data_IF_342987853850
#
_entry.id   IF_342987853850
#
_cell.length_a   1.000
_cell.length_b   1.000
_cell.length_c   1.000
_cell.angle_alpha   90.00
_cell.angle_beta   90.00
_cell.angle_gamma   90.00
#
_symmetry.space_group_name_H-M   'P 1'
#
loop_
_entity.id
_entity.type
_entity.pdbx_description
1 polymer ?
#
# COMPACT_ATOMS: atom_id res chain seq x y z
N UNK A 1 18.95 -1.57 24.54
CA UNK A 1 18.33 -2.52 23.65
C UNK A 1 16.82 -2.04 23.87
N UNK A 2 16.16 -1.11 23.08
CA UNK A 2 14.71 -0.10 23.44
C UNK A 2 13.85 -0.53 22.36
N UNK A 3 12.70 -1.10 23.15
CA UNK A 3 11.52 -2.09 22.47
C UNK A 3 10.51 -0.78 22.23
N UNK A 4 10.34 -0.36 21.23
CA UNK A 4 9.46 0.55 21.36
C UNK A 4 8.03 -0.08 20.73
N UNK A 5 6.97 -0.82 21.66
CA UNK A 5 6.01 -1.73 21.38
C UNK A 5 5.01 -0.24 21.19
N UNK A 6 4.39 0.21 20.11
CA UNK A 6 3.23 1.15 19.87
C UNK A 6 2.14 0.36 19.78
N UNK A 7 1.75 0.36 21.18
CA UNK A 7 -0.18 -0.43 20.85
C UNK A 7 -0.60 0.17 19.28
N UNK A 8 -1.21 -0.97 18.71
CA UNK A 8 -1.82 -0.61 17.34
C UNK A 8 -3.25 -0.28 18.43
N UNK A 9 -3.50 0.74 18.39
CA UNK A 9 -5.11 2.05 18.87
C UNK A 9 -6.11 1.29 17.14
N UNK A 10 -6.67 0.56 17.64
CA UNK A 10 -7.41 0.40 16.60
C UNK A 10 -8.77 1.56 16.74
N UNK A 11 -8.21 2.41 16.11
CA UNK A 11 -9.16 3.35 16.02
C UNK A 11 -10.60 3.05 15.01
N UNK A 12 -11.67 2.95 16.10
CA UNK A 12 -13.15 2.27 15.84
C UNK A 12 -13.43 3.71 15.36
N UNK A 13 -13.96 3.65 14.13
CA UNK A 13 -14.29 4.75 13.49
C UNK A 13 -15.72 5.30 14.15
N UNK A 14 -15.61 6.93 14.54
CA UNK A 14 -16.44 7.22 15.84
C UNK A 14 -17.27 7.27 14.93
N UNK A 15 -18.95 7.12 15.16
CA UNK A 15 -20.18 6.92 14.69
C UNK A 15 -20.71 7.44 13.57
N UNK A 16 -20.87 7.63 12.38
CA UNK A 16 -21.36 8.42 11.75
C UNK A 16 -22.21 9.66 11.99
N UNK A 17 -22.12 10.50 11.71
CA UNK A 17 -22.89 12.03 12.31
C UNK A 17 -24.41 11.58 11.90
N UNK A 18 -25.46 11.67 12.70
CA UNK A 18 -26.82 11.52 12.02
C UNK A 18 -27.27 12.95 11.32
N UNK A 19 -28.48 13.56 10.84
CA UNK A 19 -28.79 14.20 10.43
C UNK A 19 -29.11 15.30 11.42
N UNK A 20 -29.87 14.36 12.51
CA UNK A 20 -30.09 15.10 14.20
C UNK A 20 -28.51 15.48 14.60
N UNK A 21 -27.50 14.98 14.83
CA UNK A 21 -26.46 15.84 15.21
C UNK A 21 -25.63 17.02 14.33
N UNK A 22 -26.53 17.24 13.26
CA UNK A 22 -26.27 18.59 12.27
C UNK A 22 -27.48 19.44 13.17
N UNK A 23 -28.25 19.00 12.87
CA UNK A 23 -29.85 20.21 13.94
C UNK A 23 -29.35 20.71 14.46
N UNK A 24 -28.55 19.83 15.64
CA UNK A 24 -28.05 19.85 17.50
C UNK A 24 -26.65 21.17 17.20
N UNK A 25 -26.33 21.22 16.42
CA UNK A 25 -25.08 22.19 15.85
C UNK A 25 -25.47 23.71 15.14
N UNK A 26 -26.73 24.19 15.03
CA UNK A 26 -27.54 24.94 14.50
C UNK A 26 -27.68 25.73 16.02
N UNK A 27 -27.62 26.96 16.07
CA UNK A 27 -28.07 27.69 17.36
C UNK A 27 -29.50 27.49 17.62
N UNK A 28 -30.07 27.57 18.88
CA UNK A 28 -31.31 27.51 19.60
C UNK A 28 -32.53 28.48 19.13
N UNK A 29 -32.09 29.62 18.76
CA UNK A 29 -32.65 30.67 18.58
C UNK A 29 -32.73 30.41 17.16
N UNK A 30 -31.76 30.10 15.73
CA UNK A 30 -32.42 29.65 14.33
C UNK A 30 -33.23 28.55 14.70
N UNK A 31 -33.42 27.52 15.61
CA UNK A 31 -33.87 26.16 15.29
C UNK A 31 -34.98 26.57 15.27
N UNK A 32 -35.79 27.57 16.79
CA UNK A 32 -37.47 28.14 17.06
C UNK A 32 -37.90 29.12 15.44
N UNK A 33 -37.10 29.35 14.78
CA UNK A 33 -37.77 30.06 13.56
C UNK A 33 -38.31 28.96 12.23
N UNK A 34 -37.49 27.83 12.45
CA UNK A 34 -37.77 26.83 11.47
C UNK A 34 -39.37 25.68 12.09
N UNK A 35 -40.02 26.10 11.13
CA UNK A 35 -41.51 25.53 10.98
C UNK A 35 -41.25 23.48 11.39
N UNK A 36 -41.97 22.64 12.10
CA UNK A 36 -41.54 21.59 11.92
C UNK A 36 -41.69 20.81 10.47
N UNK A 37 -42.10 21.57 9.49
CA UNK A 37 -42.14 20.87 7.99
C UNK A 37 -40.18 21.17 7.40
N UNK A 38 -40.16 22.31 8.13
CA UNK A 38 -39.04 23.03 7.12
C UNK A 38 -37.95 22.01 8.23
N UNK A 39 -37.76 21.68 9.44
CA UNK A 39 -36.74 20.97 10.22
C UNK A 39 -36.95 19.22 9.35
N UNK A 40 -37.95 19.35 9.04
CA UNK A 40 -38.08 17.64 8.21
C UNK A 40 -37.38 18.02 7.33
N UNK A 41 -37.77 18.61 5.92
CA UNK A 41 -37.13 18.76 4.95
C UNK A 41 -35.64 19.25 4.87
N UNK A 42 -35.28 19.93 5.61
CA UNK A 42 -33.30 19.93 6.60
C UNK A 42 -33.07 18.85 6.69
N UNK A 43 -33.60 18.09 7.55
CA UNK A 43 -33.04 16.47 7.70
C UNK A 43 -33.16 15.73 6.17
N UNK A 44 -33.61 15.77 5.38
CA UNK A 44 -33.65 15.16 4.32
C UNK A 44 -32.84 15.52 2.95
N UNK A 45 -32.71 17.06 3.38
CA UNK A 45 -31.35 16.99 2.46
C UNK A 45 -30.02 16.51 3.36
N UNK A 46 -30.37 17.29 4.12
CA UNK A 46 -29.01 16.43 5.31
C UNK A 46 -28.20 14.93 4.96
N UNK A 47 -29.32 14.08 4.98
CA UNK A 47 -29.23 12.70 4.60
C UNK A 47 -28.76 12.63 3.43
N UNK A 48 -28.81 13.19 1.89
CA UNK A 48 -28.63 13.07 1.08
C UNK A 48 -27.21 13.54 1.13
N UNK A 49 -26.91 14.48 1.18
CA UNK A 49 -25.53 15.31 1.76
C UNK A 49 -24.97 15.13 2.13
N UNK A 50 -25.34 13.94 3.12
CA UNK A 50 -24.26 12.86 3.71
C UNK A 50 -23.02 12.14 2.66
N UNK A 51 -21.71 12.37 2.73
CA UNK A 51 -20.98 11.65 2.27
C UNK A 51 -20.89 10.55 2.51
N UNK A 52 -21.34 9.36 2.05
CA UNK A 52 -21.05 7.89 2.36
C UNK A 52 -19.52 7.54 2.44
N UNK A 53 -19.64 6.52 4.08
CA UNK A 53 -18.26 6.41 4.25
C UNK A 53 -17.33 5.71 2.77
N UNK A 54 -16.43 6.49 2.70
CA UNK A 54 -15.63 5.60 1.12
C UNK A 54 -15.18 4.21 2.21
N UNK A 55 -15.24 3.28 0.98
CA UNK A 55 -14.61 2.26 1.25
C UNK A 55 -13.28 2.05 1.86
N UNK A 56 -12.89 1.55 2.68
CA UNK A 56 -11.43 1.77 3.03
C UNK A 56 -10.13 1.49 2.22
N UNK A 57 -9.66 2.66 1.75
CA UNK A 57 -7.97 2.24 1.01
C UNK A 57 -7.44 1.54 2.14
N UNK A 58 -6.72 0.93 1.79
CA UNK A 58 -5.40 -0.54 2.34
C UNK A 58 -4.34 0.38 2.05
N UNK A 59 -4.19 0.86 3.00
CA UNK A 59 -2.67 1.84 3.64
C UNK A 59 -1.76 0.94 3.85
N UNK A 60 -0.79 1.18 3.43
CA UNK A 60 0.26 0.25 3.93
C UNK A 60 1.62 1.01 3.61
N UNK A 61 1.90 0.94 4.92
CA UNK A 61 2.93 2.26 5.74
C UNK A 61 4.53 1.07 6.05
N UNK A 62 5.16 1.59 5.32
CA UNK A 62 6.70 0.51 4.76
C UNK A 62 7.71 1.72 5.61
N UNK A 63 8.79 1.81 6.91
CA UNK A 63 9.31 2.36 7.73
C UNK A 63 10.44 1.66 7.91
N UNK A 64 11.88 1.51 6.80
CA UNK A 64 12.46 1.08 6.68
C UNK A 64 13.38 1.85 6.80
N UNK A 65 14.09 1.67 8.22
CA UNK A 65 15.32 2.33 8.53
C UNK A 65 16.89 1.30 7.98
N UNK A 66 17.44 2.22 7.25
CA UNK A 66 18.85 1.86 7.00
C UNK A 66 19.46 2.28 8.02
N UNK A 67 21.07 1.69 7.75
CA UNK A 67 21.83 2.07 9.20
C UNK A 67 22.59 3.98 9.28
N UNK A 68 22.04 4.44 7.88
CA UNK A 68 22.44 6.14 7.45
C UNK A 68 21.31 6.37 7.68
N UNK A 69 20.04 6.41 7.18
CA UNK A 69 18.40 6.90 6.50
C UNK A 69 17.78 6.52 6.84
N UNK A 70 16.55 7.03 6.81
CA UNK A 70 15.08 6.49 7.24
C UNK A 70 14.72 6.66 6.01
N UNK A 71 14.01 5.41 5.43
CA UNK A 71 12.80 5.27 4.17
C UNK A 71 11.27 5.09 4.50
N UNK A 72 10.79 6.04 4.01
CA UNK A 72 9.16 6.16 4.25
C UNK A 72 8.52 5.89 3.15
N UNK A 73 7.78 4.62 2.66
CA UNK A 73 6.86 3.86 1.25
C UNK A 73 5.69 4.10 1.89
N UNK A 74 4.74 4.41 1.05
CA UNK A 74 3.36 4.63 1.32
C UNK A 74 2.79 4.26 0.46
N UNK A 75 1.98 3.28 0.52
CA UNK A 75 1.32 2.88 -0.72
C UNK A 75 -0.33 2.75 -0.21
N UNK A 76 -1.18 3.24 -1.13
CA UNK A 76 -2.52 3.26 -0.95
C UNK A 76 -3.14 2.39 -2.00
N UNK A 77 -3.56 1.43 -1.75
CA UNK A 77 -4.75 0.58 -2.81
C UNK A 77 -6.16 0.48 -2.00
N UNK A 78 -6.61 0.85 -3.18
CA UNK A 78 -8.26 0.45 -2.73
C UNK A 78 -8.65 0.85 -4.26
N UNK A 79 -10.12 0.70 -4.21
CA UNK A 79 -10.80 1.21 -5.19
C UNK A 79 -11.41 2.15 -5.35
N UNK A 80 -11.07 3.03 -6.79
CA UNK A 80 -11.09 4.55 -6.81
C UNK A 80 -12.87 4.36 -7.06
N UNK A 81 -14.03 4.55 -6.28
CA UNK A 81 -15.37 4.58 -5.98
C UNK A 81 -16.10 6.43 -5.75
N UNK A 82 -15.52 7.45 -6.63
CA UNK A 82 -15.70 8.53 -6.17
C UNK A 82 -16.82 8.84 -7.09
N UNK A 83 -18.42 9.10 -6.70
CA UNK A 83 -19.66 9.09 -6.98
C UNK A 83 -19.67 10.19 -7.89
N UNK A 84 -18.76 11.22 -8.14
CA UNK A 84 -19.39 12.09 -9.11
C UNK A 84 -17.63 11.60 -9.83
N UNK A 85 -17.80 11.21 -10.61
CA UNK A 85 -16.85 11.20 -12.19
C UNK A 85 -16.54 13.09 -12.40
N UNK A 86 -15.24 13.20 -11.68
CA UNK A 86 -14.55 14.22 -12.60
C UNK A 86 -14.81 14.26 -13.86
N UNK A 87 -14.96 14.81 -14.93
CA UNK A 87 -15.22 14.74 -16.31
C UNK A 87 -13.42 15.05 -16.62
N UNK A 88 -12.35 14.00 -16.21
CA UNK A 88 -11.40 14.18 -16.59
C UNK A 88 -11.22 13.09 -17.36
N UNK A 89 -11.40 12.97 -18.77
CA UNK A 89 -10.92 12.24 -19.89
C UNK A 89 -9.36 12.06 -19.53
N UNK A 90 -8.84 10.96 -19.07
CA UNK A 90 -7.52 10.40 -19.15
C UNK A 90 -7.33 10.84 -20.66
N UNK A 91 -6.60 11.88 -21.30
CA UNK A 91 -5.94 11.86 -22.20
C UNK A 91 -5.02 10.56 -22.18
N UNK A 92 -5.10 9.92 -23.66
CA UNK A 92 -4.43 8.60 -23.99
C UNK A 92 -3.06 8.62 -22.97
N UNK A 93 -2.45 9.49 -23.02
CA UNK A 93 -1.03 9.86 -22.62
C UNK A 93 -1.05 9.03 -20.88
N UNK A 94 -1.61 9.48 -20.32
CA UNK A 94 -1.95 9.57 -18.76
C UNK A 94 -2.06 8.12 -18.52
N UNK A 95 -2.87 7.50 -19.48
CA UNK A 95 -3.23 5.74 -19.62
C UNK A 95 -1.56 4.98 -19.76
N UNK A 96 -1.19 5.48 -21.14
CA UNK A 96 0.14 4.91 -21.09
C UNK A 96 1.29 4.99 -20.32
N UNK A 97 1.08 6.17 -19.54
CA UNK A 97 2.28 6.71 -18.80
C UNK A 97 1.94 5.72 -17.26
N UNK A 98 0.70 5.24 -16.82
CA UNK A 98 0.40 4.80 -16.21
C UNK A 98 0.77 3.07 -16.01
N UNK A 99 0.42 2.63 -17.28
CA UNK A 99 0.95 1.20 -17.61
C UNK A 99 2.47 0.87 -17.91
N UNK A 100 2.93 2.06 -18.58
CA UNK A 100 4.35 1.85 -18.46
C UNK A 100 5.02 1.70 -17.09
N UNK A 101 4.24 2.85 -16.14
CA UNK A 101 5.25 2.93 -14.89
C UNK A 101 4.54 1.79 -14.17
N UNK A 102 3.55 0.92 -14.40
CA UNK A 102 3.20 -0.18 -13.65
C UNK A 102 4.02 -1.47 -13.95
N UNK A 103 4.23 -1.72 -15.81
CA UNK A 103 4.69 -2.67 -15.82
C UNK A 103 6.43 -2.41 -15.18
N UNK A 104 7.01 -1.56 -15.48
CA UNK A 104 8.31 -1.08 -14.63
C UNK A 104 8.61 -1.91 -13.61
N UNK A 105 7.51 -1.20 -12.61
CA UNK A 105 7.48 -1.33 -11.47
C UNK A 105 7.22 -3.37 -10.95
N UNK A 106 6.67 -3.53 -11.49
CA UNK A 106 6.43 -5.21 -11.58
C UNK A 106 7.62 -6.04 -12.25
N UNK A 107 8.16 -5.48 -13.29
CA UNK A 107 9.51 -5.72 -13.67
C UNK A 107 10.25 -6.02 -12.75
N UNK A 108 10.73 -4.51 -12.29
CA UNK A 108 12.19 -4.22 -10.87
C UNK A 108 11.36 -4.85 -9.63
N UNK A 109 10.14 -5.28 -9.62
CA UNK A 109 9.94 -5.68 -7.90
C UNK A 109 10.18 -7.24 -8.28
N UNK A 110 9.98 -7.86 -9.64
CA UNK A 110 9.99 -9.28 -9.63
C UNK A 110 11.87 -9.80 -9.97
N UNK A 111 12.67 -8.98 -10.73
CA UNK A 111 13.84 -8.78 -10.80
C UNK A 111 14.75 -8.65 -9.20
N UNK A 112 13.99 -7.88 -8.79
CA UNK A 112 14.76 -7.45 -7.48
C UNK A 112 15.02 -9.12 -6.49
N UNK A 113 13.45 -9.50 -6.32
CA UNK A 113 12.64 -10.71 -5.71
C UNK A 113 13.85 -11.57 -6.37
N UNK A 114 13.93 -12.10 -7.60
CA UNK A 114 14.89 -12.61 -7.68
C UNK A 114 16.32 -12.82 -7.79
N UNK A 115 16.94 -11.51 -7.64
CA UNK A 115 18.60 -10.88 -7.30
C UNK A 115 18.52 -11.48 -5.72
N UNK A 116 17.51 -11.39 -4.40
CA UNK A 116 17.42 -11.46 -3.78
C UNK A 116 17.26 -13.23 -3.03
N UNK A 117 16.81 -13.55 -3.89
CA UNK A 117 16.46 -15.20 -4.15
C UNK A 117 18.36 -15.94 -4.13
N UNK A 118 18.48 -15.25 -5.54
CA UNK A 118 19.79 -16.19 -6.30
C UNK A 118 21.16 -15.50 -5.09
N UNK A 119 21.24 -14.57 -4.47
CA UNK A 119 22.41 -13.86 -3.54
C UNK A 119 22.15 -14.98 -2.44
N UNK A 120 20.66 -14.87 -2.06
CA UNK A 120 20.51 -16.38 -0.60
C UNK A 120 21.42 -17.46 -0.75
N UNK A 121 21.05 -17.84 -2.33
CA UNK A 121 21.66 -19.21 -2.51
C UNK A 121 22.97 -19.22 -2.95
N UNK A 122 23.24 -18.56 -3.70
CA UNK A 122 24.77 -17.98 -3.16
C UNK A 122 25.54 -18.46 -1.74
N UNK A 123 24.83 -17.14 -0.84
CA UNK A 123 25.32 -17.33 0.50
C UNK A 123 24.98 -18.55 0.96
N UNK A 124 23.89 -19.54 0.85
CA UNK A 124 23.77 -20.48 1.14
C UNK A 124 24.87 -21.89 1.13
N UNK A 125 24.79 -21.16 -0.64
CA UNK A 125 26.29 -22.45 -1.06
C UNK A 125 27.35 -22.08 -0.47
N UNK A 126 28.17 -20.96 -0.19
CA UNK A 126 28.95 -21.10 0.55
C UNK A 126 28.94 -21.28 2.18
N UNK A 127 28.19 -20.73 2.97
CA UNK A 127 27.88 -21.23 4.18
C UNK A 127 27.72 -23.22 3.95
N UNK A 128 27.29 -23.52 3.35
CA UNK A 128 27.17 -25.29 3.24
C UNK A 128 28.67 -25.54 3.17
N UNK A 129 29.63 -24.53 3.09
CA UNK A 129 30.61 -25.21 2.01
C UNK A 129 30.89 -26.05 1.25
N UNK A 130 29.61 -26.00 -0.19
CA UNK A 130 29.91 -26.81 -0.92
C UNK A 130 30.98 -26.36 -2.10
N UNK A 131 32.00 -26.97 -1.88
CA UNK A 131 33.75 -27.09 -2.12
C UNK A 131 33.37 -27.19 -3.83
N UNK A 132 34.20 -26.73 -4.96
CA UNK A 132 33.93 -27.11 -6.36
C UNK A 132 34.11 -28.29 -6.37
N UNK A 133 33.40 -28.62 -7.60
CA UNK A 133 33.06 -30.07 -8.31
C UNK A 133 34.32 -30.06 -8.61
N UNK A 134 35.10 -31.68 -8.60
CA UNK A 134 36.07 -31.88 -8.99
C UNK A 134 36.22 -32.30 -10.69
N UNK A 135 35.98 -31.46 -11.16
CA UNK A 135 35.14 -32.08 -12.64
C UNK A 135 36.81 -31.53 -13.60
N UNK A 136 38.04 -30.86 -13.42
CA UNK A 136 39.12 -30.91 -14.15
C UNK A 136 40.63 -31.38 -13.23
N UNK A 137 40.14 -33.05 -13.05
CA UNK A 137 41.23 -33.51 -12.27
C UNK A 137 41.84 -34.64 -13.25
N UNK A 138 40.76 -34.46 -14.09
CA UNK A 138 40.91 -35.61 -15.09
C UNK A 138 41.88 -35.60 -16.85
N UNK A 139 42.89 -34.56 -16.79
CA UNK A 139 43.09 -34.38 -17.91
C UNK A 139 44.81 -34.55 -17.67
N UNK A 140 45.30 -34.19 -16.41
CA UNK A 140 46.84 -34.31 -15.87
C UNK A 140 47.46 -35.69 -15.51
N UNK A 141 46.63 -37.30 -16.26
CA UNK A 141 47.61 -37.84 -16.47
C UNK A 141 48.68 -38.21 -17.11
N UNK A 142 49.66 -38.55 -16.41
CA UNK A 142 50.51 -38.90 -17.68
C UNK A 142 51.23 -39.98 -18.48
N UNK A 143 51.01 -40.42 -19.23
CA UNK A 143 50.90 -41.79 -20.16
C UNK A 143 51.94 -42.45 -19.95
N UNK A 144 52.78 -42.85 -18.77
CA UNK A 144 53.97 -43.23 -18.39
C UNK A 144 53.63 -44.40 -17.48
N UNK A 145 52.83 -45.30 -18.05
CA UNK A 145 52.53 -46.14 -16.99
C UNK A 145 52.36 -47.52 -18.03
N UNK A 146 53.01 -47.98 -19.16
CA UNK A 146 52.56 -49.01 -19.87
C UNK A 146 53.96 -49.27 -20.38
N UNK A 147 54.40 -50.31 -19.53
CA UNK A 147 55.92 -51.52 -19.92
C UNK A 147 55.44 -52.55 -19.03
#
# INVERSE_FOLDING_TARGET
>A
MFKIQLPIQRHRPAPLPTPETYLQRIPAEMLTEFTPAQREKIGQILVIAHPKPAPKLVDLRLDINLIWQRFYLVLFVGQDRRQQKRRYLPQGITRLGNMIAALTLLAGFNLLISLIILAGLYAARTWFGIGDLPAIQLIDQPLNSIS
#
